data_IF_155969492665
#
_entry.id   IF_155969492665
#
_cell.length_a   1.000
_cell.length_b   1.000
_cell.length_c   1.000
_cell.angle_alpha   90.00
_cell.angle_beta   90.00
_cell.angle_gamma   90.00
#
_symmetry.space_group_name_H-M   'P 1'
#
loop_
_entity.id
_entity.type
_entity.pdbx_description
1 polymer ?
#
# COMPACT_ATOMS: atom_id res chain seq x y z
N UNK A 1 -37.81 -37.21 26.86
CA UNK A 1 -37.45 -35.40 27.07
C UNK A 1 -36.13 -35.40 26.02
N UNK A 2 -36.93 -34.97 25.39
CA UNK A 2 -36.66 -33.62 24.11
C UNK A 2 -36.07 -32.24 24.61
N UNK A 3 -34.80 -32.46 24.59
CA UNK A 3 -33.46 -31.18 24.95
C UNK A 3 -34.41 -30.08 24.22
N UNK A 4 -35.01 -28.82 24.96
CA UNK A 4 -35.82 -27.91 24.94
C UNK A 4 -34.54 -26.68 24.14
N UNK A 5 -34.78 -26.48 22.87
CA UNK A 5 -33.94 -25.47 22.43
C UNK A 5 -32.77 -25.29 22.03
N UNK A 6 -32.05 -26.29 21.50
CA UNK A 6 -30.70 -25.97 20.30
C UNK A 6 -30.96 -24.74 19.73
N UNK A 7 -30.05 -23.82 20.24
CA UNK A 7 -30.16 -22.79 19.31
C UNK A 7 -29.82 -23.05 17.95
N UNK A 8 -30.76 -22.29 16.72
CA UNK A 8 -30.42 -22.31 15.53
C UNK A 8 -28.72 -22.04 14.93
N UNK A 9 -28.18 -22.91 14.34
CA UNK A 9 -26.54 -22.80 13.90
C UNK A 9 -27.13 -21.68 12.52
N UNK A 10 -26.76 -21.04 12.62
CA UNK A 10 -26.21 -20.17 10.86
C UNK A 10 -25.07 -20.79 10.31
N UNK A 11 -25.12 -21.63 9.50
CA UNK A 11 -24.17 -22.15 8.73
C UNK A 11 -24.17 -20.85 7.94
N UNK A 12 -22.81 -20.42 7.29
CA UNK A 12 -22.86 -19.52 6.10
C UNK A 12 -21.66 -20.18 5.26
N UNK A 13 -22.05 -21.07 4.28
CA UNK A 13 -20.91 -21.35 3.05
C UNK A 13 -20.51 -19.52 2.28
N UNK A 14 -19.29 -19.54 2.17
CA UNK A 14 -18.77 -18.77 1.70
C UNK A 14 -17.58 -19.23 0.50
N UNK A 15 -17.95 -19.27 -0.72
CA UNK A 15 -16.98 -19.06 -2.30
C UNK A 15 -15.55 -18.77 -2.37
N UNK A 16 -14.72 -18.76 -1.83
CA UNK A 16 -13.51 -18.22 -1.38
C UNK A 16 -13.13 -17.81 -2.63
N UNK A 17 -12.92 -18.53 -4.05
CA UNK A 17 -12.59 -18.13 -4.95
C UNK A 17 -13.14 -17.34 -5.74
N UNK A 18 -14.84 -17.58 -5.61
CA UNK A 18 -15.04 -16.11 -6.41
C UNK A 18 -15.26 -14.61 -5.89
N UNK A 19 -15.52 -15.40 -4.15
CA UNK A 19 -15.19 -13.81 -3.40
C UNK A 19 -13.90 -12.89 -3.37
N UNK A 20 -12.59 -13.62 -3.76
CA UNK A 20 -11.44 -13.18 -3.79
C UNK A 20 -11.51 -12.34 -5.57
N UNK A 21 -12.03 -13.22 -6.02
CA UNK A 21 -12.09 -12.71 -7.53
C UNK A 21 -12.82 -11.55 -7.60
N UNK A 22 -14.27 -11.52 -6.76
CA UNK A 22 -15.11 -10.38 -6.91
C UNK A 22 -14.57 -9.28 -6.15
N UNK A 23 -13.69 -9.12 -5.31
CA UNK A 23 -12.66 -8.40 -4.31
C UNK A 23 -11.72 -7.63 -5.04
N UNK A 24 -11.48 -8.26 -5.46
CA UNK A 24 -9.94 -8.03 -7.08
C UNK A 24 -10.47 -7.02 -7.88
N UNK A 25 -11.53 -7.44 -8.66
CA UNK A 25 -12.47 -7.07 -9.41
C UNK A 25 -12.80 -5.35 -9.44
N UNK A 26 -13.01 -5.63 -7.82
CA UNK A 26 -14.69 -4.34 -7.23
C UNK A 26 -12.92 -3.52 -6.94
N UNK A 27 -11.78 -3.93 -6.43
CA UNK A 27 -11.06 -2.56 -6.09
C UNK A 27 -10.16 -1.99 -7.26
N UNK A 28 -9.84 -3.15 -8.02
CA UNK A 28 -9.00 -2.27 -9.47
C UNK A 28 -10.50 -1.46 -10.50
N UNK A 29 -11.38 -1.81 -10.39
CA UNK A 29 -12.57 -1.05 -11.38
C UNK A 29 -12.78 0.21 -10.70
N UNK A 30 -12.49 0.42 -9.43
CA UNK A 30 -12.86 1.76 -8.32
C UNK A 30 -11.40 2.17 -8.64
N UNK A 31 -10.13 1.66 -8.74
CA UNK A 31 -9.19 2.49 -8.95
C UNK A 31 -8.82 2.94 -9.96
N UNK A 32 -9.24 2.20 -11.31
CA UNK A 32 -9.41 3.06 -13.18
C UNK A 32 -10.45 3.91 -12.94
N UNK A 33 -11.23 3.61 -11.93
CA UNK A 33 -12.84 4.70 -12.09
C UNK A 33 -11.83 6.23 -11.33
N UNK A 34 -11.19 6.09 -10.28
CA UNK A 34 -10.68 7.13 -9.49
C UNK A 34 -9.56 8.05 -10.70
N UNK A 35 -8.86 7.36 -11.63
CA UNK A 35 -7.67 7.38 -12.14
C UNK A 35 -8.32 8.59 -13.58
N UNK A 36 -9.52 7.90 -13.72
CA UNK A 36 -10.52 8.09 -15.33
C UNK A 36 -11.44 9.75 -14.03
N UNK A 37 -11.94 9.63 -13.53
CA UNK A 37 -12.37 10.85 -12.35
C UNK A 37 -11.31 11.57 -12.49
N UNK A 38 -10.16 11.95 -12.17
CA UNK A 38 -8.96 12.71 -12.15
C UNK A 38 -9.01 13.41 -13.44
N UNK A 39 -8.17 12.49 -13.98
CA UNK A 39 -8.28 13.05 -15.75
C UNK A 39 -9.00 13.92 -16.45
N UNK A 40 -10.33 13.30 -15.97
CA UNK A 40 -11.58 14.05 -16.92
C UNK A 40 -11.61 15.60 -15.86
N UNK A 41 -12.13 15.01 -14.70
CA UNK A 41 -12.50 15.60 -14.11
C UNK A 41 -11.75 17.42 -13.71
N UNK A 42 -10.71 16.92 -12.68
CA UNK A 42 -9.44 17.42 -12.32
C UNK A 42 -8.93 18.30 -13.26
N UNK A 43 -8.22 17.28 -14.10
CA UNK A 43 -7.69 17.59 -15.80
C UNK A 43 -8.12 18.39 -16.42
N UNK A 44 -9.00 17.30 -16.83
CA UNK A 44 -9.72 18.06 -17.60
C UNK A 44 -10.52 18.98 -18.10
N UNK A 45 -11.11 19.48 -16.77
CA UNK A 45 -11.86 20.62 -16.32
C UNK A 45 -13.13 20.32 -16.40
N UNK A 46 -13.99 19.08 -16.69
CA UNK A 46 -15.16 19.15 -16.83
C UNK A 46 -16.20 19.52 -15.96
N UNK A 47 -15.78 19.87 -14.48
CA UNK A 47 -16.79 20.61 -13.70
C UNK A 47 -15.82 21.97 -12.96
N UNK A 48 -16.33 22.76 -12.53
CA UNK A 48 -15.55 24.67 -13.11
C UNK A 48 -15.37 24.48 -11.49
N UNK A 49 -16.17 23.91 -10.15
CA UNK A 49 -15.95 23.73 -8.75
C UNK A 49 -14.39 23.38 -8.06
N UNK A 50 -14.11 24.20 -7.49
CA UNK A 50 -12.43 23.63 -7.34
C UNK A 50 -12.69 22.78 -5.82
N UNK A 51 -13.24 22.37 -5.34
CA UNK A 51 -13.77 21.87 -4.21
C UNK A 51 -13.81 20.76 -4.49
N UNK A 52 -14.71 20.00 -6.27
CA UNK A 52 -15.10 18.80 -6.71
C UNK A 52 -13.80 18.38 -7.01
N UNK A 53 -12.89 19.32 -8.44
CA UNK A 53 -11.36 18.75 -8.68
C UNK A 53 -10.97 18.39 -7.60
N UNK A 54 -10.58 19.36 -6.37
CA UNK A 54 -9.84 19.01 -5.18
C UNK A 54 -9.67 17.58 -4.15
N UNK A 55 -11.24 17.23 -4.35
CA UNK A 55 -11.22 16.05 -3.63
C UNK A 55 -10.99 14.65 -4.69
N UNK A 56 -11.00 15.11 -5.95
CA UNK A 56 -10.95 13.53 -6.71
C UNK A 56 -9.32 13.81 -7.76
N UNK A 57 -8.85 14.74 -6.87
CA UNK A 57 -7.18 14.81 -7.67
C UNK A 57 -6.37 14.13 -6.91
N UNK A 58 -5.99 12.70 -7.47
CA UNK A 58 -5.33 11.75 -7.14
C UNK A 58 -3.70 12.29 -6.77
N UNK A 59 -3.29 12.93 -7.16
CA UNK A 59 -1.96 13.87 -7.17
C UNK A 59 -1.95 15.01 -5.71
N UNK A 60 -3.57 15.03 -5.01
CA UNK A 60 -3.58 15.52 -3.80
C UNK A 60 -3.67 14.28 -2.66
N UNK A 61 -3.44 14.73 -1.43
CA UNK A 61 -3.16 13.76 -0.12
C UNK A 61 -4.09 13.88 0.67
N UNK A 62 -5.61 15.31 0.34
CA UNK A 62 -6.99 15.00 0.93
C UNK A 62 -7.38 14.30 0.16
N UNK A 63 -7.34 13.88 -0.82
CA UNK A 63 -7.97 13.22 -1.85
C UNK A 63 -8.97 12.17 -1.73
N UNK A 64 -9.92 11.83 -2.29
CA UNK A 64 -11.12 10.74 -1.93
C UNK A 64 -9.20 9.24 -2.24
N UNK A 65 -8.82 9.39 -3.61
CA UNK A 65 -7.92 8.86 -4.03
C UNK A 65 -6.66 8.15 -2.61
N UNK A 66 -6.62 9.47 -2.26
CA UNK A 66 -5.33 8.90 -0.58
C UNK A 66 -5.94 8.29 0.44
N UNK A 67 -7.77 8.46 0.72
CA UNK A 67 -8.26 8.25 1.73
C UNK A 67 -8.03 6.87 1.21
N UNK A 68 -8.91 6.31 0.39
CA UNK A 68 -9.15 4.84 -0.54
C UNK A 68 -7.72 3.82 -0.36
N UNK A 69 -6.30 4.64 -1.04
CA UNK A 69 -5.09 3.99 -0.99
C UNK A 69 -4.80 3.78 0.66
N UNK A 70 -4.76 4.41 1.43
CA UNK A 70 -4.74 4.58 3.07
C UNK A 70 -5.50 3.71 3.80
N UNK A 71 -6.78 3.36 3.50
CA UNK A 71 -7.66 2.43 3.85
C UNK A 71 -7.36 0.37 3.26
N UNK A 72 -6.68 0.99 2.44
CA UNK A 72 -6.30 -0.19 0.94
C UNK A 72 -4.80 -0.82 1.52
N UNK A 73 -4.26 -0.35 1.98
CA UNK A 73 -2.96 -0.68 2.81
C UNK A 73 -3.19 -0.84 4.31
N UNK A 74 -4.17 -0.31 5.61
CA UNK A 74 -4.75 -0.81 6.14
C UNK A 74 -4.76 -1.99 6.30
N UNK A 75 -6.28 -2.51 5.23
CA UNK A 75 -6.57 -4.09 5.06
C UNK A 75 -5.60 -4.97 4.59
N UNK A 76 -4.51 -4.45 3.88
CA UNK A 76 -3.27 -5.40 3.95
C UNK A 76 -2.35 -6.16 5.19
N UNK A 77 -2.58 -4.58 6.24
CA UNK A 77 -2.08 -4.96 7.63
C UNK A 77 -2.90 -5.90 8.14
N UNK A 78 -4.31 -5.27 7.85
CA UNK A 78 -4.91 -6.46 8.95
C UNK A 78 -5.01 -8.11 8.39
N UNK A 79 -5.19 -8.42 6.84
CA UNK A 79 -4.84 -9.63 6.36
C UNK A 79 -4.02 -10.39 6.77
N UNK A 80 -2.62 -9.42 7.03
CA UNK A 80 -1.41 -10.06 7.36
C UNK A 80 -1.37 -10.47 8.70
N UNK A 81 -1.81 -9.65 9.70
CA UNK A 81 -1.78 -10.04 11.34
C UNK A 81 -3.23 -11.07 10.93
N UNK A 82 -4.13 -11.27 10.38
CA UNK A 82 -4.91 -12.83 10.64
C UNK A 82 -4.41 -13.42 10.46
N UNK A 83 -3.39 -13.51 9.11
CA UNK A 83 -2.65 -14.58 8.79
C UNK A 83 -1.83 -15.01 10.17
N UNK A 84 -1.05 -14.21 10.39
CA UNK A 84 -0.40 -14.40 11.68
C UNK A 84 -0.56 -14.78 13.14
N UNK A 85 -2.33 -14.22 13.06
CA UNK A 85 -2.56 -14.91 14.52
C UNK A 85 -3.12 -16.41 13.97
N UNK A 86 -3.29 -16.96 13.00
CA UNK A 86 -3.86 -18.39 12.78
C UNK A 86 -2.82 -18.95 12.90
N UNK A 87 -1.39 -18.32 12.67
CA UNK A 87 -0.22 -19.18 12.45
C UNK A 87 -0.35 -20.91 13.88
N UNK A 88 -0.52 -20.19 15.18
CA UNK A 88 -0.45 -21.25 15.96
C UNK A 88 -1.68 -22.47 15.80
N UNK A 89 -2.74 -21.92 14.99
CA UNK A 89 -3.91 -23.09 14.80
C UNK A 89 -3.87 -24.23 13.75
N UNK A 90 -2.42 -23.38 12.64
CA UNK A 90 -2.07 -23.99 11.90
C UNK A 90 -0.44 -25.00 12.05
N UNK A 91 -0.32 -25.08 13.86
CA UNK A 91 0.87 -25.68 13.82
C UNK A 91 2.42 -24.74 13.32
N UNK A 92 2.27 -23.75 12.72
CA UNK A 92 3.53 -23.09 11.80
C UNK A 92 4.71 -23.15 13.44
N UNK A 93 5.96 -22.74 13.32
CA UNK A 93 6.68 -22.05 14.04
C UNK A 93 6.40 -20.84 13.86
N UNK A 94 6.43 -20.48 15.36
CA UNK A 94 6.53 -19.10 16.08
C UNK A 94 7.45 -18.08 15.17
N UNK A 95 8.36 -18.18 13.75
CA UNK A 95 8.95 -17.36 13.47
C UNK A 95 8.03 -16.60 12.50
N UNK A 96 7.62 -17.94 11.74
CA UNK A 96 6.40 -17.26 10.75
C UNK A 96 5.40 -16.22 11.20
N UNK A 97 4.69 -16.48 12.69
CA UNK A 97 3.63 -15.93 13.19
C UNK A 97 4.25 -14.37 13.07
N UNK A 98 5.96 -14.24 13.77
CA UNK A 98 6.24 -13.19 13.61
C UNK A 98 6.37 -12.12 12.31
N UNK A 99 6.72 -12.96 11.39
CA UNK A 99 7.03 -12.31 9.90
C UNK A 99 6.00 -11.61 9.26
N UNK A 100 4.53 -12.68 9.67
CA UNK A 100 3.06 -12.61 9.36
C UNK A 100 2.72 -10.93 10.11
N UNK A 101 3.28 -10.74 11.38
CA UNK A 101 2.59 -9.57 12.24
C UNK A 101 3.23 -8.49 11.79
N UNK A 102 4.53 -8.22 11.80
CA UNK A 102 5.84 -7.51 11.34
C UNK A 102 5.15 -7.07 10.32
N UNK A 103 5.06 -8.01 8.96
CA UNK A 103 4.45 -7.23 7.93
C UNK A 103 3.11 -6.44 7.92
N UNK A 104 2.22 -6.94 8.73
CA UNK A 104 0.68 -6.87 8.64
C UNK A 104 1.12 -5.15 9.82
N UNK A 105 1.90 -4.90 11.14
CA UNK A 105 2.19 -3.70 11.08
C UNK A 105 3.01 -2.30 10.35
N UNK A 106 3.95 -3.18 9.72
CA UNK A 106 4.44 -2.60 8.47
C UNK A 106 3.51 -1.88 7.61
N UNK A 107 2.33 -2.71 7.38
CA UNK A 107 1.28 -1.91 6.11
C UNK A 107 0.25 -1.17 6.36
N UNK A 108 0.04 -1.08 8.20
CA UNK A 108 -0.56 -0.13 8.86
C UNK A 108 0.36 0.92 9.16
N UNK A 109 1.50 0.87 9.06
CA UNK A 109 2.49 2.26 9.37
C UNK A 109 2.33 2.86 7.96
N UNK A 110 3.09 2.04 7.00
CA UNK A 110 2.32 2.41 5.06
C UNK A 110 0.96 3.80 5.42
N UNK A 111 -0.02 2.90 5.79
CA UNK A 111 -1.00 3.84 5.74
C UNK A 111 -1.11 4.72 6.75
N UNK A 112 -0.80 4.83 7.59
CA UNK A 112 -0.89 6.25 8.67
C UNK A 112 0.57 7.17 7.92
N UNK A 113 1.17 6.60 7.61
CA UNK A 113 2.72 7.52 7.05
C UNK A 113 2.32 7.90 5.16
N UNK A 114 1.22 7.24 4.41
CA UNK A 114 0.34 8.10 3.51
C UNK A 114 -0.52 8.90 3.81
N UNK A 115 -1.69 9.01 4.92
CA UNK A 115 -2.56 9.96 5.37
C UNK A 115 -2.11 10.67 6.25
N UNK A 116 -0.63 10.64 6.61
CA UNK A 116 0.53 12.20 7.77
C UNK A 116 1.47 12.48 6.67
N UNK A 117 1.84 11.62 5.88
CA UNK A 117 3.02 12.42 4.89
C UNK A 117 4.15 12.46 5.92
N UNK A 118 4.36 11.26 6.78
CA UNK A 118 5.47 11.30 7.81
C UNK A 118 6.39 11.42 6.94
N UNK A 119 6.80 10.25 6.47
CA UNK A 119 8.16 10.24 5.57
C UNK A 119 8.32 11.58 4.96
N UNK A 120 7.68 12.04 4.40
CA UNK A 120 8.48 13.60 3.58
C UNK A 120 8.51 14.73 4.44
N UNK A 121 7.57 14.61 5.64
CA UNK A 121 7.80 15.72 6.90
C UNK A 121 9.36 15.54 7.23
N UNK A 122 9.65 14.04 8.17
CA UNK A 122 11.33 13.84 8.06
C UNK A 122 11.93 14.14 7.34
N UNK A 123 11.73 13.53 5.72
CA UNK A 123 12.72 14.10 4.80
C UNK A 123 13.17 15.89 4.94
N UNK A 124 12.07 16.78 5.02
CA UNK A 124 12.02 17.91 4.92
C UNK A 124 12.70 18.29 6.04
N UNK A 125 12.86 18.13 7.11
CA UNK A 125 13.45 18.44 8.37
C UNK A 125 15.12 17.96 8.46
N UNK A 126 15.29 16.83 7.60
CA UNK A 126 16.73 16.19 7.26
C UNK A 126 17.03 17.10 6.25
N UNK A 127 16.74 17.85 5.28
CA UNK A 127 17.03 18.62 4.24
C UNK A 127 17.29 19.90 4.93
N UNK A 128 16.64 20.40 6.05
CA UNK A 128 17.11 22.11 6.66
C UNK A 128 18.00 21.52 6.76
N UNK A 129 18.53 20.68 8.02
CA UNK A 129 20.26 20.19 8.50
C UNK A 129 20.58 20.18 8.15
N UNK A 130 20.52 19.53 7.12
CA UNK A 130 22.03 19.03 6.05
C UNK A 130 22.03 20.33 5.36
N UNK A 131 21.39 20.77 5.31
CA UNK A 131 21.47 22.81 4.19
C UNK A 131 22.00 23.72 5.10
N UNK A 132 21.26 23.92 6.42
CA UNK A 132 21.98 24.96 7.52
C UNK A 132 22.64 24.66 7.95
N UNK A 133 23.20 23.02 8.28
CA UNK A 133 24.47 22.60 9.01
C UNK A 133 25.92 22.62 8.30
N UNK A 134 25.50 23.11 7.22
CA UNK A 134 26.50 23.27 5.77
C UNK A 134 26.90 24.85 5.87
N UNK A 135 27.46 25.47 6.82
CA UNK A 135 28.58 26.65 6.81
C UNK A 135 29.48 26.26 5.71
N UNK A 136 29.26 26.89 4.70
CA UNK A 136 29.71 26.84 3.71
C UNK A 136 31.60 26.10 3.48
N UNK A 137 32.21 26.35 4.97
CA UNK A 137 33.63 26.27 4.71
C UNK A 137 33.56 25.21 5.88
N UNK A 138 32.64 24.18 6.10
CA UNK A 138 32.81 22.72 6.96
C UNK A 138 32.04 22.16 6.76
N UNK A 139 31.03 21.77 5.74
CA UNK A 139 30.38 21.05 5.15
C UNK A 139 31.49 19.48 4.73
N UNK A 140 31.16 18.56 5.82
CA UNK A 140 31.68 17.19 5.61
C UNK A 140 31.12 16.49 4.24
N UNK A 141 32.29 16.23 3.40
CA UNK A 141 31.65 15.33 2.30
C UNK A 141 30.14 14.90 1.77
N UNK A 142 29.98 13.74 3.09
CA UNK A 142 28.52 13.48 3.21
C UNK A 142 27.58 14.62 2.61
N UNK A 143 27.25 15.53 3.42
CA UNK A 143 26.57 16.49 3.66
C UNK A 143 26.26 17.42 2.33
N UNK A 144 27.51 17.80 1.47
CA UNK A 144 27.79 18.63 0.85
C UNK A 144 27.25 16.95 -0.75
N UNK A 145 27.11 15.97 -0.39
CA UNK A 145 26.35 15.00 -1.40
C UNK A 145 25.78 14.54 -1.68
N UNK A 146 24.80 14.84 -0.35
CA UNK A 146 23.25 14.81 0.32
C UNK A 146 22.66 16.34 0.05
N UNK A 147 23.30 17.61 -0.19
CA UNK A 147 23.27 18.19 -0.29
C UNK A 147 22.75 18.75 -2.08
N UNK A 148 23.31 18.05 -2.88
CA UNK A 148 23.36 17.88 -4.08
C UNK A 148 22.20 16.32 -4.52
N UNK A 149 21.54 15.93 -3.91
CA UNK A 149 20.54 14.87 -3.81
C UNK A 149 19.75 15.33 -4.91
N UNK A 150 19.17 14.56 -5.93
CA UNK A 150 18.53 14.95 -7.66
C UNK A 150 16.84 14.47 -7.06
N UNK A 151 17.10 14.59 -6.24
CA UNK A 151 15.67 13.59 -5.56
C UNK A 151 15.19 14.27 -4.57
N UNK A 152 13.50 13.52 -3.46
CA UNK A 152 12.98 14.06 -2.47
C UNK A 152 14.05 13.17 -1.23
N UNK A 153 14.35 13.78 -0.08
CA UNK A 153 15.34 13.72 0.76
C UNK A 153 14.48 12.79 1.89
N UNK A 154 13.60 12.59 1.25
CA UNK A 154 12.99 11.05 2.17
C UNK A 154 13.87 10.04 1.32
N UNK A 155 13.69 9.77 0.42
CA UNK A 155 14.79 8.54 -0.61
C UNK A 155 15.91 7.98 0.26
N UNK A 156 16.67 9.35 0.59
CA UNK A 156 17.94 8.77 1.38
C UNK A 156 17.88 7.86 2.63
N UNK A 157 16.38 8.78 3.70
CA UNK A 157 16.43 7.95 4.66
C UNK A 157 15.49 6.62 4.81
N UNK A 158 14.40 6.79 4.37
CA UNK A 158 13.59 5.58 4.44
C UNK A 158 13.64 4.95 2.72
N UNK A 159 14.09 5.05 1.74
CA UNK A 159 14.02 4.30 0.60
C UNK A 159 15.20 2.93 0.99
N UNK A 160 16.14 2.85 1.61
CA UNK A 160 17.02 1.44 2.61
C UNK A 160 16.29 0.64 3.25
N UNK A 161 15.02 1.44 3.89
CA UNK A 161 14.66 0.73 5.18
C UNK A 161 13.39 -0.09 4.53
N UNK A 162 12.94 0.28 3.51
CA UNK A 162 11.72 -0.12 2.68
C UNK A 162 12.40 -1.45 1.91
N UNK A 163 13.43 -0.80 1.10
CA UNK A 163 14.00 -1.41 0.38
C UNK A 163 14.40 -2.64 0.71
N UNK A 164 14.69 -2.86 2.41
CA UNK A 164 15.22 -3.96 3.19
C UNK A 164 13.87 -4.63 3.89
N UNK A 165 12.97 -4.12 3.60
CA UNK A 165 11.39 -4.36 4.40
C UNK A 165 11.02 -5.33 2.93
N UNK A 166 11.18 -4.78 2.04
CA UNK A 166 10.19 -5.06 0.64
C UNK A 166 11.30 -6.71 0.45
N UNK A 167 12.22 -6.57 0.50
CA UNK A 167 12.89 -7.53 0.29
C UNK A 167 12.74 -8.67 1.37
N UNK A 168 12.87 -8.71 2.74
CA UNK A 168 12.41 -9.62 3.17
C UNK A 168 10.72 -10.21 3.13
N UNK A 169 9.77 -8.96 2.52
CA UNK A 169 8.49 -9.63 2.10
C UNK A 169 8.74 -10.29 0.98
N UNK A 170 9.58 -10.30 0.16
CA UNK A 170 9.90 -11.26 -0.84
C UNK A 170 10.60 -12.18 -0.48
N UNK A 171 11.41 -12.25 -0.22
CA UNK A 171 12.06 -13.24 0.63
C UNK A 171 10.75 -14.66 1.44
N UNK A 172 10.49 -13.91 2.25
CA UNK A 172 9.39 -14.67 2.94
C UNK A 172 8.45 -15.38 2.45
N UNK A 173 7.32 -14.19 1.57
CA UNK A 173 5.73 -14.90 0.86
C UNK A 173 6.64 -15.51 -0.44
N UNK A 174 8.02 -16.08 -1.17
CA UNK A 174 8.13 -16.17 -1.78
C UNK A 174 8.34 -18.11 -1.53
N UNK A 175 8.79 -18.25 0.25
CA UNK A 175 8.88 -19.31 0.66
C UNK A 175 7.34 -19.92 1.13
N UNK A 176 6.37 -19.00 1.12
CA UNK A 176 5.15 -19.38 2.44
C UNK A 176 4.11 -19.89 1.05
N UNK A 177 3.95 -18.87 -0.18
CA UNK A 177 3.83 -19.18 -1.21
C UNK A 177 4.01 -20.00 -2.37
N UNK A 178 3.00 -21.59 -2.16
CA UNK A 178 3.55 -22.55 -2.76
C UNK A 178 3.02 -23.20 -4.39
N UNK A 179 2.09 -22.39 -4.80
CA UNK A 179 1.19 -21.83 -5.86
C UNK A 179 1.93 -20.86 -6.85
N UNK A 180 2.00 -20.96 -7.69
CA UNK A 180 2.99 -20.47 -8.99
C UNK A 180 2.29 -18.82 -9.73
N UNK A 181 1.08 -18.88 -9.15
CA UNK A 181 -0.09 -18.12 -9.70
C UNK A 181 0.01 -17.06 -8.72
N UNK A 182 0.24 -17.58 -7.11
CA UNK A 182 0.27 -16.82 -6.26
C UNK A 182 1.78 -15.89 -5.81
N UNK A 183 2.92 -16.57 -6.77
CA UNK A 183 4.19 -15.97 -6.90
C UNK A 183 4.02 -14.67 -7.97
N UNK A 184 3.82 -15.07 -8.94
CA UNK A 184 3.39 -14.60 -9.98
C UNK A 184 2.94 -13.17 -9.82
N UNK A 185 1.85 -13.02 -9.26
CA UNK A 185 0.72 -12.02 -8.27
C UNK A 185 1.80 -11.30 -7.06
N UNK A 186 2.53 -11.78 -6.25
CA UNK A 186 3.67 -10.87 -5.64
C UNK A 186 5.14 -10.36 -6.38
N UNK A 187 5.38 -11.17 -7.45
CA UNK A 187 6.35 -10.50 -8.57
C UNK A 187 5.60 -9.00 -9.39
N UNK A 188 4.58 -9.20 -9.43
CA UNK A 188 3.57 -8.45 -10.41
C UNK A 188 3.58 -6.75 -9.09
N UNK A 189 2.65 -7.48 -7.90
CA UNK A 189 3.08 -6.27 -7.10
C UNK A 189 4.06 -5.74 -6.57
N UNK A 190 4.87 -6.19 -6.48
CA UNK A 190 6.74 -5.70 -5.88
C UNK A 190 7.11 -5.04 -7.35
N UNK A 191 6.84 -5.69 -8.14
CA UNK A 191 7.22 -4.59 -9.69
C UNK A 191 6.12 -3.25 -9.73
N UNK A 192 5.03 -3.47 -9.56
CA UNK A 192 4.26 -2.31 -9.28
C UNK A 192 4.61 -0.82 -8.78
N UNK A 193 5.15 -1.47 -6.88
CA UNK A 193 5.80 -0.82 -6.78
C UNK A 193 7.16 -0.23 -6.77
N UNK A 194 8.29 -1.08 -7.55
CA UNK A 194 9.30 -0.66 -7.58
C UNK A 194 9.40 0.23 -8.94
N UNK A 195 8.20 0.54 -9.87
CA UNK A 195 8.12 1.19 -11.05
C UNK A 195 7.29 2.72 -10.49
N UNK A 196 6.55 2.52 -9.45
CA UNK A 196 6.34 3.63 -8.68
C UNK A 196 7.46 4.97 -8.23
N UNK A 197 7.93 3.73 -7.69
CA UNK A 197 9.05 4.82 -6.73
C UNK A 197 9.79 4.90 -7.72
N UNK A 198 10.02 4.19 -8.86
CA UNK A 198 10.87 4.90 -10.05
C UNK A 198 10.03 6.42 -10.51
N UNK A 199 8.88 6.49 -11.00
CA UNK A 199 8.63 7.39 -11.65
C UNK A 199 8.88 8.64 -10.18
N UNK A 200 8.21 8.03 -9.43
CA UNK A 200 8.54 9.31 -8.12
C UNK A 200 9.88 10.06 -8.02
N UNK A 201 10.41 9.20 -8.36
CA UNK A 201 12.35 9.54 -8.46
C UNK A 201 12.66 10.32 -9.84
N UNK A 202 11.91 9.93 -10.86
CA UNK A 202 12.40 10.64 -12.11
C UNK A 202 11.70 11.83 -12.13
N UNK A 203 10.82 12.24 -11.36
CA UNK A 203 9.70 13.21 -11.43
C UNK A 203 10.69 14.56 -10.82
N UNK A 204 11.54 14.09 -10.04
CA UNK A 204 12.68 15.22 -9.63
C UNK A 204 13.93 15.30 -10.75
N UNK A 205 13.87 14.73 -11.50
CA UNK A 205 15.32 14.74 -12.44
C UNK A 205 14.53 15.64 -13.69
N UNK A 206 15.38 17.08 -13.29
CA UNK A 206 14.92 18.35 -14.57
C UNK A 206 15.12 17.78 -15.96
N UNK A 207 16.21 17.50 -16.00
CA UNK A 207 16.79 16.76 -17.31
C UNK A 207 15.77 15.53 -18.26
N UNK A 208 15.13 15.16 -17.43
CA UNK A 208 13.82 14.15 -17.72
C UNK A 208 12.74 14.82 -18.09
N UNK A 209 12.29 15.47 -16.96
CA UNK A 209 11.44 16.54 -17.55
C UNK A 209 11.16 17.24 -18.35
N UNK A 210 12.19 18.03 -19.04
CA UNK A 210 12.72 18.74 -19.82
C UNK A 210 12.65 17.71 -21.43
N UNK A 211 13.46 16.53 -21.32
CA UNK A 211 13.43 15.61 -22.61
C UNK A 211 11.36 15.10 -22.86
N UNK A 212 11.10 14.96 -21.80
CA UNK A 212 9.39 14.32 -21.87
C UNK A 212 8.54 15.48 -22.37
N UNK A 213 8.60 16.51 -21.86
CA UNK A 213 8.08 18.14 -22.48
C UNK A 213 7.85 18.32 -24.01
N UNK A 214 9.48 18.01 -24.03
CA UNK A 214 9.90 18.00 -25.72
C UNK A 214 9.16 17.29 -26.60
N UNK A 215 8.95 15.74 -26.11
CA UNK A 215 9.22 14.34 -26.93
C UNK A 215 7.53 14.47 -26.99
N UNK A 216 6.37 15.33 -25.78
CA UNK A 216 5.23 14.72 -25.87
C UNK A 216 4.76 16.20 -26.50
N UNK A 217 5.17 17.49 -26.95
CA UNK A 217 5.35 18.69 -26.94
C UNK A 217 3.80 18.98 -25.58
N UNK A 218 4.18 18.68 -24.73
CA UNK A 218 3.59 18.79 -23.67
C UNK A 218 3.82 19.73 -22.35
N UNK A 219 3.08 20.43 -21.51
CA UNK A 219 3.66 21.47 -20.44
C UNK A 219 4.08 20.37 -19.25
N UNK A 220 4.94 21.09 -18.64
CA UNK A 220 5.64 20.61 -17.45
C UNK A 220 4.12 20.10 -16.48
N UNK A 221 3.26 20.94 -16.56
CA UNK A 221 1.61 20.67 -15.69
C UNK A 221 1.48 18.97 -16.09
N UNK A 222 1.28 18.93 -17.37
CA UNK A 222 0.90 17.78 -18.11
C UNK A 222 1.27 16.67 -17.75
N UNK A 223 2.84 16.59 -18.13
CA UNK A 223 3.48 15.80 -17.82
C UNK A 223 4.33 14.76 -16.33
N UNK A 224 3.93 16.10 -15.14
CA UNK A 224 3.91 15.65 -13.69
C UNK A 224 2.92 15.51 -13.09
N UNK A 225 0.97 16.15 -14.03
CA UNK A 225 -0.07 15.47 -13.38
C UNK A 225 -0.12 14.10 -13.76
N UNK A 226 0.38 13.88 -15.39
CA UNK A 226 0.10 12.21 -15.65
C UNK A 226 1.24 11.27 -15.01
N UNK A 227 2.10 11.76 -14.82
CA UNK A 227 3.12 11.14 -13.91
C UNK A 227 2.70 10.06 -12.85
N UNK A 228 2.51 11.31 -11.80
CA UNK A 228 2.03 11.72 -10.80
C UNK A 228 0.63 10.13 -10.34
N UNK A 229 -0.60 10.66 -11.35
CA UNK A 229 -1.22 9.99 -10.86
C UNK A 229 -1.21 8.60 -11.88
N UNK A 230 0.09 7.79 -12.49
CA UNK A 230 0.26 6.92 -13.09
C UNK A 230 1.37 6.09 -11.56
N UNK A 231 1.57 7.16 -10.66
CA UNK A 231 2.54 6.47 -9.80
C UNK A 231 1.58 5.98 -9.10
N UNK A 232 0.91 6.84 -8.48
CA UNK A 232 -0.68 6.74 -7.52
C UNK A 232 -1.35 5.38 -7.92
N UNK A 233 -2.32 5.13 -9.08
CA UNK A 233 -2.63 4.39 -9.98
C UNK A 233 -1.60 2.94 -9.27
N UNK A 234 -1.10 3.06 -9.67
CA UNK A 234 0.34 1.66 -9.79
C UNK A 234 0.80 1.24 -8.20
N UNK A 235 0.69 2.24 -7.25
CA UNK A 235 0.95 1.59 -5.81
C UNK A 235 -0.60 1.25 -5.51
N UNK A 236 -1.22 1.32 -5.56
CA UNK A 236 -3.05 1.20 -5.57
C UNK A 236 -2.55 -0.45 -5.68
N UNK A 237 -2.77 -0.42 -7.45
CA UNK A 237 -2.65 -1.66 -8.06
C UNK A 237 -2.13 -2.78 -7.05
N UNK A 238 -0.46 -2.21 -6.67
CA UNK A 238 0.10 -3.14 -5.79
C UNK A 238 -0.46 -3.61 -4.68
N UNK A 239 -0.67 -2.75 -3.96
CA UNK A 239 -1.45 -2.86 -2.76
C UNK A 239 -2.45 -3.79 -2.84
N UNK A 240 -3.59 -3.68 -4.16
CA UNK A 240 -4.85 -4.62 -4.30
C UNK A 240 -4.14 -5.59 -4.29
N UNK A 241 -3.38 -6.20 -4.68
CA UNK A 241 -2.52 -7.74 -5.18
C UNK A 241 -1.74 -8.08 -4.05
N UNK A 242 -1.34 -7.18 -2.91
CA UNK A 242 -0.83 -7.24 -1.35
C UNK A 242 -1.74 -7.60 -0.79
N UNK A 243 -3.16 -7.34 -0.95
CA UNK A 243 -4.56 -7.94 -0.10
C UNK A 243 -4.95 -9.07 -0.49
N UNK A 244 -4.91 -9.27 -1.60
CA UNK A 244 -5.27 -10.89 -2.35
C UNK A 244 -4.20 -11.92 -2.02
N UNK A 245 -3.06 -11.84 -1.95
CA UNK A 245 -2.10 -12.60 -1.61
C UNK A 245 -2.18 -13.42 -0.09
N UNK A 246 -2.45 -12.57 1.00
CA UNK A 246 -2.36 -13.07 2.53
C UNK A 246 -3.84 -13.73 2.64
N UNK A 247 -5.22 -12.82 2.09
CA UNK A 247 -6.39 -13.70 1.83
C UNK A 247 -6.57 -14.87 1.28
N UNK A 248 -5.81 -14.96 0.27
CA UNK A 248 -5.47 -16.41 -0.61
C UNK A 248 -5.03 -17.63 0.23
N UNK A 249 -3.70 -16.90 0.56
CA UNK A 249 -3.16 -17.91 1.82
C UNK A 249 -4.13 -18.41 2.49
N UNK A 250 -4.66 -17.61 3.47
CA UNK A 250 -5.41 -18.07 4.33
C UNK A 250 -6.59 -19.08 4.11
N UNK A 251 -7.56 -18.54 2.87
CA UNK A 251 -8.39 -19.72 2.06
C UNK A 251 -7.69 -21.03 1.98
N UNK A 252 -6.60 -21.14 1.33
CA UNK A 252 -6.17 -22.35 1.27
C UNK A 252 -5.48 -23.33 2.30
N UNK A 253 -5.36 -22.37 3.66
CA UNK A 253 -5.14 -22.72 4.55
C UNK A 253 -6.04 -23.70 5.52
N UNK A 254 -7.47 -23.24 5.47
CA UNK A 254 -8.44 -23.47 6.56
C UNK A 254 -9.72 -23.51 5.36
N UNK A 255 -10.09 -24.89 5.42
CA UNK A 255 -11.58 -25.74 5.09
C UNK A 255 -12.59 -24.62 5.19
N UNK A 256 -12.73 -24.33 6.80
CA UNK A 256 -14.04 -23.19 6.88
C UNK A 256 -13.78 -22.09 8.32
N UNK A 257 -14.69 -21.71 8.81
CA UNK A 257 -14.74 -20.87 10.03
C UNK A 257 -16.09 -20.98 10.71
N UNK A 258 -15.72 -21.79 12.02
CA UNK A 258 -16.29 -22.25 13.02
C UNK A 258 -16.71 -20.93 14.15
N UNK A 259 -17.46 -20.62 14.03
CA UNK A 259 -18.06 -19.06 15.05
C UNK A 259 -18.80 -19.62 16.28
N UNK A 260 -18.07 -20.15 17.81
CA UNK A 260 -18.27 -20.47 18.72
C UNK A 260 -18.75 -19.18 19.64
N UNK A 261 -20.32 -18.68 19.88
CA UNK A 261 -20.36 -18.06 20.72
C UNK A 261 -20.88 -18.54 22.14
N UNK A 262 -19.57 -18.37 22.84
CA UNK A 262 -19.97 -18.03 24.40
C UNK A 262 -20.03 -17.66 24.84
N UNK A 263 -21.75 -17.81 25.32
CA UNK A 263 -22.34 -16.86 26.59
C UNK A 263 -21.95 -17.06 28.34
N UNK A 264 -21.28 -16.40 28.62
CA UNK A 264 -20.98 -16.25 29.93
C UNK A 264 -22.48 -16.86 30.78
N UNK A 265 -22.63 -17.85 30.88
CA UNK A 265 -23.76 -18.07 31.89
C UNK A 265 -23.01 -17.63 32.94
N UNK A 266 -23.75 -16.72 33.92
CA UNK A 266 -23.75 -16.14 35.21
C UNK A 266 -22.87 -17.04 35.96
N UNK A 267 -22.04 -17.23 36.50
CA UNK A 267 -21.83 -17.42 37.40
C UNK A 267 -22.62 -17.37 38.66
N UNK A 268 -24.54 -17.60 38.52
CA UNK A 268 -25.23 -18.01 39.89
C UNK A 268 -24.74 -18.73 40.52
N UNK A 269 -23.90 -18.33 41.78
CA UNK A 269 -23.98 -19.08 43.14
C UNK A 269 -24.27 -20.53 43.58
#
# INVERSE_FOLDING_TARGET
MKDPMSKPNLDVELDTSRTLKLLFIGLVAFEILLYLLDSFITYGRLIDQSSIRGMLNLTREDSVGTWFSCLQAFFVGLAFISVGLSQKALGEPAWKKFFWLFFGFFFIYVSIDDGSKFHERIGTVFKKTAVDGSSADTAEPLFAFLGNFPTYYWHVVFMPIFFCIGLAIFIFLWRELRVMNSRIMLLAALSLYVVSQGLDFLEKIEVVQLWLQETFNATEYTILHFSKITEEFMEMLGTTLFLILPLKYLFERFQGIQLKFRSDQATSS
#
